data_IF_533094552944
#
_entry.id   IF_533094552944
#
_cell.length_a   1.000
_cell.length_b   1.000
_cell.length_c   1.000
_cell.angle_alpha   90.00
_cell.angle_beta   90.00
_cell.angle_gamma   90.00
#
_symmetry.space_group_name_H-M   'P 1'
#
loop_
_entity.id
_entity.type
_entity.pdbx_description
1 polymer ?
#
# COMPACT_ATOMS: atom_id res chain seq x y z
N UNK A 1 -2.63 23.09 1.83
CA UNK A 1 -2.79 22.57 2.18
C UNK A 1 -2.71 21.27 3.11
N UNK A 2 -1.97 20.55 3.77
CA UNK A 2 -1.95 19.31 4.37
C UNK A 2 -2.88 18.24 4.20
N UNK A 3 -2.94 17.39 2.81
CA UNK A 3 -4.39 16.66 2.88
C UNK A 3 -4.06 15.32 3.33
N UNK A 4 -2.87 15.06 4.31
CA UNK A 4 -2.62 13.63 4.65
C UNK A 4 -3.05 13.88 6.50
N UNK A 5 -3.10 14.77 6.93
CA UNK A 5 -3.47 14.97 7.93
C UNK A 5 -5.04 14.41 8.58
N UNK A 6 -6.20 14.89 8.07
CA UNK A 6 -7.32 15.03 8.13
C UNK A 6 -7.36 13.49 7.42
N UNK A 7 -7.14 12.81 6.44
CA UNK A 7 -7.23 11.37 6.02
C UNK A 7 -6.90 10.36 7.30
N UNK A 8 -5.30 11.05 7.69
CA UNK A 8 -4.86 9.96 9.35
C UNK A 8 -5.58 9.89 10.12
N UNK A 9 -6.38 11.29 10.40
CA UNK A 9 -6.94 11.16 11.94
C UNK A 9 -8.53 10.83 11.73
N UNK A 10 -8.75 10.36 10.64
CA UNK A 10 -9.81 9.62 10.12
C UNK A 10 -9.63 8.23 10.25
N UNK A 11 -8.57 7.72 10.05
CA UNK A 11 -8.24 6.63 9.48
C UNK A 11 -7.84 5.76 11.06
N UNK A 12 -7.19 6.72 11.78
CA UNK A 12 -7.19 6.21 13.09
C UNK A 12 -8.38 5.93 14.35
N UNK A 13 -9.26 6.93 14.61
CA UNK A 13 -10.37 7.02 14.78
C UNK A 13 -11.36 5.79 14.44
N UNK A 14 -11.32 5.30 12.99
CA UNK A 14 -11.63 4.22 12.45
C UNK A 14 -11.14 2.74 12.83
N UNK A 15 -9.88 3.04 12.98
CA UNK A 15 -9.03 1.81 13.54
C UNK A 15 -9.34 1.42 14.71
N UNK A 16 -9.47 2.60 15.73
CA UNK A 16 -10.23 2.17 17.53
C UNK A 16 -11.23 1.44 17.44
N UNK A 17 -12.68 1.93 16.63
CA UNK A 17 -13.91 1.46 16.37
C UNK A 17 -14.73 2.58 17.27
N UNK A 18 -14.06 3.95 17.60
CA UNK A 18 -14.86 4.83 18.04
C UNK A 18 -15.51 5.82 17.55
N UNK A 19 -16.59 6.28 17.83
CA UNK A 19 -17.63 7.39 17.20
C UNK A 19 -16.80 8.86 17.05
N UNK A 20 -17.23 9.96 16.57
CA UNK A 20 -16.73 11.37 16.78
C UNK A 20 -17.52 11.66 17.78
N UNK A 21 -18.18 11.09 18.22
CA UNK A 21 -18.69 12.03 19.53
C UNK A 21 -17.70 11.54 20.90
N UNK A 22 -17.64 9.94 20.93
CA UNK A 22 -16.57 9.38 21.58
C UNK A 22 -15.10 9.99 21.45
N UNK A 23 -14.54 10.44 20.39
CA UNK A 23 -13.51 11.04 20.00
C UNK A 23 -13.12 12.34 20.43
N UNK A 24 -14.18 13.34 20.63
CA UNK A 24 -14.12 14.16 20.36
C UNK A 24 -14.30 14.71 21.84
N UNK A 25 -15.13 14.12 22.44
CA UNK A 25 -15.21 14.22 24.16
C UNK A 25 -13.60 14.01 24.88
N UNK A 26 -12.60 12.62 24.57
CA UNK A 26 -11.29 12.18 24.63
C UNK A 26 -10.67 13.12 24.05
N UNK A 27 -10.38 13.59 23.27
CA UNK A 27 -9.50 14.86 22.58
C UNK A 27 -9.75 15.89 23.03
N UNK A 28 -10.89 16.94 23.78
CA UNK A 28 -11.35 17.35 24.59
C UNK A 28 -11.67 18.82 23.54
N UNK A 29 -12.29 18.28 22.55
CA UNK A 29 -13.05 18.96 21.10
C UNK A 29 -14.02 19.23 20.89
N UNK A 30 -14.79 19.93 20.44
CA UNK A 30 -16.33 19.71 19.83
C UNK A 30 -16.46 18.86 19.38
N UNK A 31 -17.67 17.47 18.59
CA UNK A 31 -17.63 16.92 17.30
C UNK A 31 -17.97 17.58 16.12
N UNK A 32 -18.08 19.03 16.30
CA UNK A 32 -18.50 19.51 15.26
C UNK A 32 -16.90 19.97 14.72
N UNK A 33 -16.19 20.28 15.46
CA UNK A 33 -14.97 20.66 15.45
C UNK A 33 -13.69 19.59 14.82
N UNK A 34 -14.34 17.96 15.34
CA UNK A 34 -13.49 17.04 15.07
C UNK A 34 -13.82 16.73 13.58
N UNK A 35 -14.82 16.83 13.20
CA UNK A 35 -15.61 16.76 11.92
C UNK A 35 -14.80 17.11 10.75
N UNK A 36 -14.75 18.88 11.09
CA UNK A 36 -13.86 19.47 10.23
C UNK A 36 -12.16 19.34 10.35
N UNK A 37 -11.87 19.06 10.94
CA UNK A 37 -10.27 18.16 11.38
C UNK A 37 -10.68 16.94 9.74
N UNK A 38 -11.00 16.26 10.54
CA UNK A 38 -11.46 14.87 9.71
C UNK A 38 -11.88 15.08 8.37
N UNK A 39 -12.16 16.39 7.57
CA UNK A 39 -12.80 16.61 6.56
C UNK A 39 -11.53 17.52 5.53
N UNK A 40 -10.98 18.14 7.05
CA UNK A 40 -9.73 19.07 5.81
C UNK A 40 -10.89 20.39 5.79
N UNK A 41 -11.51 20.64 6.37
CA UNK A 41 -12.21 21.71 6.31
C UNK A 41 -11.72 23.12 6.83
N UNK A 42 -11.06 22.76 8.34
CA UNK A 42 -10.26 23.54 9.29
C UNK A 42 -8.74 23.01 9.71
N UNK A 43 -7.49 24.06 9.62
CA UNK A 43 -6.86 23.49 9.68
C UNK A 43 -6.46 23.01 11.56
N UNK A 44 -5.83 22.80 12.62
CA UNK A 44 -5.41 22.40 13.24
C UNK A 44 -4.50 23.17 14.03
N UNK A 45 -4.49 23.72 15.23
CA UNK A 45 -3.75 24.16 16.45
C UNK A 45 -2.15 23.14 16.61
N UNK A 46 -1.24 23.19 17.07
CA UNK A 46 -0.44 22.24 17.31
C UNK A 46 -0.40 21.75 18.58
N UNK A 47 -1.02 22.12 19.55
CA UNK A 47 -1.71 21.94 20.82
C UNK A 47 -2.56 20.49 20.47
N UNK A 48 -3.51 20.20 19.51
CA UNK A 48 -4.20 19.55 19.27
C UNK A 48 -3.64 18.35 18.77
N UNK A 49 -2.39 18.59 17.54
CA UNK A 49 -1.76 17.42 16.82
C UNK A 49 -0.97 16.55 17.85
N UNK A 50 -0.03 17.56 19.08
CA UNK A 50 0.17 16.40 19.95
C UNK A 50 -0.75 15.59 20.88
N UNK A 51 -1.85 15.87 21.02
CA UNK A 51 -2.84 15.63 22.13
C UNK A 51 -3.33 14.44 21.38
N UNK A 52 -3.70 14.64 19.54
CA UNK A 52 -4.11 13.72 18.99
C UNK A 52 -3.03 12.22 18.77
N UNK A 53 -1.60 12.63 18.99
CA UNK A 53 -0.75 12.23 18.30
C UNK A 53 -0.60 10.77 19.48
N UNK A 54 -0.70 11.62 21.04
CA UNK A 54 -0.58 10.80 22.71
C UNK A 54 -1.97 10.32 22.75
N UNK A 55 -3.12 10.58 22.09
CA UNK A 55 -4.01 9.78 22.43
C UNK A 55 -4.06 8.70 21.40
N UNK A 56 -3.83 8.53 20.12
CA UNK A 56 -3.63 7.54 19.47
C UNK A 56 -2.82 6.64 19.62
N UNK A 57 -1.53 6.91 20.30
CA UNK A 57 -0.54 6.34 20.51
C UNK A 57 0.60 6.48 19.48
N UNK A 58 0.71 7.78 18.39
CA UNK A 58 1.49 7.85 17.22
C UNK A 58 2.37 8.76 17.47
N UNK A 59 3.57 8.97 16.49
CA UNK A 59 4.14 10.12 16.50
C UNK A 59 3.00 10.96 15.67
N UNK A 60 3.50 12.61 16.05
CA UNK A 60 3.43 13.49 14.85
C UNK A 60 3.78 13.50 13.35
N UNK A 61 5.20 12.98 13.38
CA UNK A 61 5.77 12.61 12.21
C UNK A 61 4.71 11.68 11.12
N UNK A 62 4.03 10.36 12.13
CA UNK A 62 2.73 8.95 11.06
C UNK A 62 1.80 10.75 11.16
N UNK A 63 1.35 10.84 12.10
CA UNK A 63 -0.23 11.90 12.11
C UNK A 63 -0.05 12.96 11.06
N UNK A 64 1.03 13.72 10.58
CA UNK A 64 1.31 14.51 9.62
C UNK A 64 1.95 13.93 8.06
N UNK A 65 1.41 12.34 8.21
CA UNK A 65 2.10 11.92 6.74
C UNK A 65 3.12 11.84 6.59
N UNK A 66 4.04 12.58 7.32
CA UNK A 66 5.90 12.50 6.89
C UNK A 66 6.57 11.50 7.32
N UNK A 67 5.83 10.39 8.07
CA UNK A 67 6.00 8.71 8.04
C UNK A 67 5.12 7.73 7.95
N UNK A 68 5.41 6.87 7.42
CA UNK A 68 4.36 5.61 6.95
C UNK A 68 4.48 4.77 8.73
N UNK A 69 5.30 4.77 9.07
CA UNK A 69 5.57 4.48 10.62
C UNK A 69 5.12 5.04 12.04
N UNK A 70 4.42 4.23 12.94
CA UNK A 70 3.25 5.08 13.95
C UNK A 70 4.61 5.73 14.93
N UNK A 71 5.97 5.07 14.95
CA UNK A 71 6.82 5.45 16.01
C UNK A 71 7.58 6.29 15.58
N UNK A 72 6.99 7.35 13.99
CA UNK A 72 8.36 8.37 13.94
C UNK A 72 9.40 7.50 13.12
N UNK A 73 9.54 6.83 12.97
CA UNK A 73 11.01 6.14 12.23
C UNK A 73 11.26 6.28 11.22
N UNK A 74 11.99 6.81 10.79
CA UNK A 74 12.58 6.89 8.97
C UNK A 74 13.47 5.77 8.65
N UNK A 75 12.56 4.87 8.01
CA UNK A 75 13.41 3.07 7.34
C UNK A 75 14.90 3.23 6.84
N UNK A 76 15.98 3.02 7.75
CA UNK A 76 17.34 3.05 7.20
C UNK A 76 17.25 1.67 6.54
N UNK A 77 17.90 1.77 5.18
CA UNK A 77 18.11 0.11 3.90
C UNK A 77 18.41 -0.98 4.84
N UNK A 78 19.03 -0.37 5.89
CA UNK A 78 19.74 -1.87 6.37
C UNK A 78 18.66 -2.31 8.17
N UNK A 79 17.56 -1.94 8.33
CA UNK A 79 16.74 -2.22 9.41
C UNK A 79 15.22 -3.06 8.51
N UNK A 80 15.47 -3.06 7.07
CA UNK A 80 14.37 -4.00 6.37
C UNK A 80 14.76 -5.17 6.28
N UNK A 81 13.97 -6.34 6.87
CA UNK A 81 14.25 -7.95 6.78
C UNK A 81 14.62 -8.36 5.85
N UNK A 82 15.56 -9.07 6.18
CA UNK A 82 16.24 -9.77 4.37
C UNK A 82 15.96 -11.41 4.89
N UNK A 83 14.98 -11.84 3.44
CA UNK A 83 14.39 -12.91 3.75
C UNK A 83 15.41 -14.30 3.11
N UNK A 84 16.77 -13.48 2.77
CA UNK A 84 17.87 -14.79 1.59
C UNK A 84 18.60 -14.67 2.03
N UNK A 85 19.07 -15.30 2.81
CA UNK A 85 20.31 -15.82 3.80
C UNK A 85 21.87 -15.81 2.20
N UNK A 86 21.52 -16.07 1.13
CA UNK A 86 22.44 -16.06 0.20
C UNK A 86 22.67 -14.63 -0.64
N UNK A 87 21.95 -13.39 0.39
CA UNK A 87 22.17 -12.22 -0.32
C UNK A 87 23.20 -11.11 0.28
N UNK A 88 23.64 -11.90 1.50
CA UNK A 88 24.97 -11.29 2.53
C UNK A 88 25.89 -10.96 1.40
N UNK A 89 26.17 -11.29 0.41
CA UNK A 89 27.00 -10.78 -0.47
C UNK A 89 26.31 -10.03 -2.27
N UNK A 90 25.57 -9.40 -2.12
CA UNK A 90 25.62 -8.14 -3.26
C UNK A 90 25.91 -7.03 -2.66
N UNK A 91 26.60 -6.58 -1.62
CA UNK A 91 26.97 -5.62 -0.91
C UNK A 91 28.09 -4.77 -2.20
N UNK A 92 27.21 -4.00 -2.38
CA UNK A 92 27.79 -2.60 -3.62
C UNK A 92 27.87 -2.66 -4.61
N UNK A 93 27.08 -3.10 -5.92
CA UNK A 93 27.38 -2.19 -6.68
C UNK A 93 26.51 -1.15 -7.79
N UNK A 94 25.61 -0.33 -6.92
CA UNK A 94 25.05 0.32 -7.39
C UNK A 94 24.20 1.34 -6.71
N UNK A 95 23.17 2.37 -6.76
CA UNK A 95 23.02 3.12 -6.15
C UNK A 95 21.53 2.51 -5.04
N UNK A 96 21.47 2.96 -3.78
CA UNK A 96 20.70 2.15 -2.61
C UNK A 96 18.97 2.10 -3.28
N UNK A 97 18.71 3.01 -4.08
CA UNK A 97 17.16 2.86 -4.29
C UNK A 97 17.31 2.10 -4.66
N UNK A 98 16.94 1.15 -5.81
CA UNK A 98 16.67 -0.17 -6.99
C UNK A 98 16.68 -1.35 -5.46
N UNK A 99 17.72 -0.99 -4.48
CA UNK A 99 17.95 -2.25 -3.27
C UNK A 99 16.56 -1.98 -2.39
N UNK A 100 16.70 -0.41 -2.43
CA UNK A 100 15.00 -0.45 -1.53
C UNK A 100 13.95 -0.77 -1.74
N UNK A 101 13.78 -0.10 -3.20
CA UNK A 101 12.63 -0.76 -3.81
C UNK A 101 12.10 -2.23 -4.53
N UNK A 102 13.22 -2.69 -4.44
CA UNK A 102 13.29 -4.00 -4.43
C UNK A 102 12.86 -4.59 -3.01
N UNK A 103 13.24 -4.53 -1.94
CA UNK A 103 12.52 -4.96 -0.49
C UNK A 103 11.36 -4.59 -0.04
N UNK A 104 11.32 -3.27 -0.80
CA UNK A 104 9.64 -3.19 -0.26
C UNK A 104 9.00 -3.58 -1.18
N UNK A 105 8.77 -3.39 -1.98
CA UNK A 105 7.94 -4.75 -3.22
C UNK A 105 7.82 -6.23 -2.33
N UNK A 106 9.22 -6.72 -2.46
CA UNK A 106 9.22 -8.36 -2.02
C UNK A 106 8.55 -8.14 -0.75
N UNK A 107 8.51 -7.77 -0.03
CA UNK A 107 7.68 -7.72 1.74
C UNK A 107 6.73 -7.14 1.68
N UNK A 108 6.40 -6.18 0.56
CA UNK A 108 4.81 -6.34 1.04
C UNK A 108 4.12 -7.64 -0.09
N UNK A 109 4.57 -8.11 -1.18
CA UNK A 109 3.69 -8.79 -1.48
C UNK A 109 3.84 -10.19 -0.75
N UNK A 110 4.81 -10.35 -0.13
CA UNK A 110 4.84 -11.32 1.26
C UNK A 110 3.53 -11.22 1.88
N UNK A 111 2.82 -10.11 2.52
CA UNK A 111 2.00 -9.68 3.52
C UNK A 111 0.86 -9.95 2.42
N UNK A 112 0.74 -9.28 1.27
CA UNK A 112 -0.71 -9.64 0.02
C UNK A 112 -0.63 -10.93 -0.16
N UNK A 113 0.04 -12.02 -0.17
CA UNK A 113 -0.13 -13.77 -0.21
C UNK A 113 -0.64 -14.62 0.79
N UNK A 114 0.02 -13.82 1.91
CA UNK A 114 -1.01 -14.56 3.08
C UNK A 114 -1.99 -14.21 3.57
N UNK A 115 -2.23 -12.38 3.13
CA UNK A 115 -3.65 -12.26 3.52
C UNK A 115 -4.70 -13.05 1.99
N UNK A 116 -4.27 -13.24 0.40
CA UNK A 116 -4.98 -13.79 -0.21
C UNK A 116 -5.17 -15.61 0.51
N UNK A 117 -4.24 -16.16 0.95
CA UNK A 117 -4.51 -17.23 1.52
C UNK A 117 -4.77 -17.18 2.83
N UNK A 118 -5.43 -16.30 2.96
CA UNK A 118 -6.08 -16.76 4.22
C UNK A 118 -7.61 -15.87 3.98
N UNK A 119 -8.29 -15.12 2.65
CA UNK A 119 -9.07 -15.19 2.50
C UNK A 119 -9.67 -16.31 1.55
N UNK A 120 -8.86 -17.23 1.48
CA UNK A 120 -8.95 -18.92 0.99
C UNK A 120 -10.37 -18.60 -0.70
N UNK A 121 -10.23 -17.75 -1.23
CA UNK A 121 -10.63 -17.81 -2.45
C UNK A 121 -9.68 -17.56 -3.91
N UNK A 122 -9.77 -18.86 -4.60
CA UNK A 122 -9.08 -19.23 -5.92
C UNK A 122 -9.45 -18.54 -7.19
N UNK A 123 -10.47 -17.97 -7.05
CA UNK A 123 -10.88 -16.67 -8.34
C UNK A 123 -9.96 -15.39 -7.66
N UNK A 124 -10.20 -14.54 -6.51
CA UNK A 124 -9.68 -13.71 -5.99
C UNK A 124 -7.81 -13.43 -6.21
N UNK A 125 -7.66 -15.28 -5.79
CA UNK A 125 -5.80 -15.20 -5.79
C UNK A 125 -5.59 -14.91 -6.85
N UNK A 126 -6.28 -15.75 -7.99
CA UNK A 126 -5.64 -15.53 -9.38
C UNK A 126 -5.73 -14.26 -9.82
N UNK A 127 -6.90 -13.50 -10.23
CA UNK A 127 -6.62 -12.04 -10.17
C UNK A 127 -5.82 -11.58 -9.96
N UNK A 128 -5.58 -11.30 -8.23
CA UNK A 128 -4.43 -10.61 -7.86
C UNK A 128 -2.94 -10.91 -8.29
N UNK A 129 -2.79 -12.08 -9.08
CA UNK A 129 -1.55 -12.75 -9.54
C UNK A 129 -1.70 -12.12 -11.04
N UNK A 130 -2.83 -12.40 -11.52
CA UNK A 130 -2.74 -11.74 -12.72
C UNK A 130 -1.71 -10.44 -12.85
N UNK A 131 -2.82 -9.76 -11.98
CA UNK A 131 -2.34 -8.11 -12.32
C UNK A 131 -0.59 -7.93 -11.60
N UNK A 132 -0.43 -8.98 -10.80
CA UNK A 132 1.03 -8.45 -10.22
C UNK A 132 1.84 -9.40 -11.50
N UNK A 133 1.26 -10.05 -12.28
CA UNK A 133 2.66 -10.95 -13.44
C UNK A 133 2.32 -9.92 -15.02
N UNK A 134 1.18 -9.25 -14.91
CA UNK A 134 1.46 -8.30 -16.20
C UNK A 134 1.80 -6.93 -15.42
N UNK A 135 2.35 -6.61 -14.27
CA UNK A 135 2.95 -5.45 -13.87
C UNK A 135 4.20 -5.91 -14.78
N UNK A 136 4.67 -7.02 -14.10
CA UNK A 136 6.28 -7.51 -14.35
C UNK A 136 6.60 -7.36 -15.56
N UNK A 137 5.64 -8.68 -16.17
CA UNK A 137 5.76 -8.65 -18.19
C UNK A 137 5.71 -7.21 -18.33
N UNK A 138 5.32 -5.96 -18.36
CA UNK A 138 4.83 -4.53 -18.51
C UNK A 138 6.14 -3.98 -18.61
N UNK A 139 6.91 -3.73 -17.48
CA UNK A 139 8.20 -3.09 -16.71
C UNK A 139 9.38 -4.50 -17.33
N UNK A 140 9.19 -5.38 -17.54
CA UNK A 140 10.24 -6.11 -18.50
C UNK A 140 10.29 -5.83 -19.90
N UNK A 141 9.46 -5.81 -20.24
CA UNK A 141 9.45 -5.92 -21.51
C UNK A 141 9.82 -4.37 -22.43
N UNK A 142 9.66 -3.30 -21.28
CA UNK A 142 10.04 -2.13 -21.94
C UNK A 142 11.22 -2.43 -21.49
N UNK A 143 11.99 -3.06 -20.45
CA UNK A 143 13.96 -2.58 -20.09
C UNK A 143 14.02 -3.61 -21.45
N UNK A 144 13.50 -4.85 -21.79
CA UNK A 144 14.25 -5.42 -22.86
C UNK A 144 14.39 -4.85 -24.22
N UNK A 145 13.03 -4.24 -24.33
CA UNK A 145 13.16 -3.01 -25.96
C UNK A 145 13.83 -1.95 -25.53
N UNK A 146 14.24 -1.87 -25.05
CA UNK A 146 15.16 -0.56 -24.84
C UNK A 146 16.33 -0.53 -25.45
N UNK A 147 16.81 -2.03 -25.78
CA UNK A 147 17.79 -2.59 -26.54
C UNK A 147 17.45 -3.46 -27.69
N UNK A 148 17.80 -2.67 -29.22
CA UNK A 148 16.86 -2.84 -30.43
C UNK A 148 17.76 -4.67 -31.06
N UNK A 149 19.40 -4.59 -30.18
CA UNK A 149 19.70 -5.82 -30.51
C UNK A 149 19.19 -7.14 -29.66
N UNK A 150 18.10 -6.82 -28.46
CA UNK A 150 17.33 -7.89 -28.10
C UNK A 150 16.48 -8.90 -29.38
N UNK A 151 16.60 -10.50 -29.23
CA UNK A 151 15.86 -10.68 -30.28
C UNK A 151 14.43 -10.69 -29.67
N UNK A 152 13.61 -10.37 -30.68
CA UNK A 152 12.02 -10.09 -30.55
C UNK A 152 11.35 -11.40 -30.41
N UNK A 153 11.31 -12.35 -30.73
CA UNK A 153 11.23 -14.03 -30.85
C UNK A 153 11.20 -14.39 -29.24
N UNK A 154 11.54 -13.71 -28.19
CA UNK A 154 10.98 -14.10 -26.95
C UNK A 154 9.75 -13.46 -26.38
N UNK A 155 8.63 -12.71 -27.66
CA UNK A 155 7.31 -12.64 -27.48
C UNK A 155 6.88 -12.69 -28.36
N UNK A 156 5.56 -13.18 -28.39
CA UNK A 156 4.56 -13.16 -29.23
C UNK A 156 3.36 -12.20 -29.53
N UNK A 157 3.72 -11.33 -28.99
CA UNK A 157 3.34 -9.69 -29.23
C UNK A 157 3.99 -8.52 -29.76
N UNK A 158 3.58 -8.06 -30.96
CA UNK A 158 3.91 -7.10 -31.48
C UNK A 158 4.48 -5.49 -30.80
N UNK A 159 5.44 -4.98 -30.74
CA UNK A 159 5.82 -4.52 -30.44
C UNK A 159 5.39 -3.30 -29.85
N UNK A 160 4.53 -2.77 -31.09
CA UNK A 160 3.40 -2.01 -31.33
C UNK A 160 2.23 -1.92 -30.31
N UNK A 161 1.86 -3.51 -30.10
CA UNK A 161 0.91 -3.63 -29.36
C UNK A 161 1.25 -4.16 -27.73
N UNK A 162 1.96 -4.07 -27.10
CA UNK A 162 2.14 -4.93 -25.82
C UNK A 162 1.76 -3.72 -25.15
N UNK A 163 1.79 -2.68 -25.00
CA UNK A 163 1.46 -1.36 -24.27
C UNK A 163 -0.19 -1.33 -24.11
N UNK A 164 -0.80 -1.15 -25.48
CA UNK A 164 -2.21 -1.12 -25.01
C UNK A 164 -3.03 -2.87 -24.71
N UNK A 165 -2.26 -3.49 -25.35
CA UNK A 165 -2.85 -4.94 -24.76
C UNK A 165 -2.48 -4.95 -23.20
N UNK A 166 -1.58 -5.21 -22.82
CA UNK A 166 -1.31 -5.07 -21.23
C UNK A 166 -1.97 -4.56 -20.74
N UNK A 167 -2.26 -2.87 -20.39
CA UNK A 167 -2.85 -2.14 -19.92
C UNK A 167 -4.12 -2.50 -19.81
N UNK A 168 -5.15 -3.06 -21.33
CA UNK A 168 -6.41 -3.18 -21.11
C UNK A 168 -6.29 -4.63 -20.45
N UNK A 169 -5.78 -5.20 -20.41
CA UNK A 169 -5.88 -6.66 -19.83
C UNK A 169 -5.52 -6.31 -18.27
N UNK A 170 -4.55 -5.22 -17.89
CA UNK A 170 -4.68 -4.76 -16.34
C UNK A 170 -5.70 -4.45 -15.56
N UNK A 171 -6.87 -3.41 -16.50
CA UNK A 171 -7.63 -2.69 -16.39
C UNK A 171 -8.44 -4.16 -15.98
N UNK A 172 -8.84 -4.66 -16.78
CA UNK A 172 -9.74 -6.08 -16.80
C UNK A 172 -9.52 -6.80 -15.17
N UNK A 173 -8.75 -7.44 -15.35
CA UNK A 173 -8.46 -8.02 -14.39
C UNK A 173 -8.14 -7.41 -13.31
N UNK A 174 -7.93 -6.20 -12.69
CA UNK A 174 -8.22 -4.83 -11.72
C UNK A 174 -9.83 -4.78 -11.45
N UNK A 175 -10.67 -5.10 -11.84
CA UNK A 175 -12.21 -4.44 -11.87
C UNK A 175 -12.40 -5.63 -11.45
N UNK A 176 -11.89 -7.20 -12.03
CA UNK A 176 -12.57 -8.48 -11.74
C UNK A 176 -12.60 -8.34 -10.22
N UNK A 177 -11.14 -8.31 -10.20
CA UNK A 177 -9.75 -8.25 -8.75
C UNK A 177 -11.76 -7.62 -7.76
N UNK A 178 -11.69 -6.56 -7.92
CA UNK A 178 -12.26 -5.38 -7.11
C UNK A 178 -14.24 -5.99 -7.25
N UNK A 179 -13.96 -6.67 -7.90
CA UNK A 179 -15.93 -7.40 -8.47
C UNK A 179 -15.54 -8.75 -6.68
N UNK A 180 -14.64 -9.57 -6.95
CA UNK A 180 -14.46 -10.65 -6.46
C UNK A 180 -14.57 -10.21 -5.31
N UNK A 181 -13.43 -9.35 -4.51
CA UNK A 181 -13.36 -8.44 -3.29
C UNK A 181 -14.61 -7.89 -2.96
N UNK A 182 -15.32 -7.47 -3.12
CA UNK A 182 -16.45 -7.27 -2.80
C UNK A 182 -17.74 -7.87 -2.74
N UNK A 183 -17.46 -9.34 -2.83
CA UNK A 183 -18.48 -10.66 -2.99
C UNK A 183 -19.63 -10.67 -4.11
N UNK A 184 -18.72 -10.14 -5.15
CA UNK A 184 -19.56 -10.30 -6.50
C UNK A 184 -18.90 -11.94 -7.24
N UNK A 185 -19.66 -12.51 -7.67
CA UNK A 185 -19.42 -13.53 -8.64
C UNK A 185 -19.84 -13.34 -9.60
N UNK A 186 -18.54 -14.35 -10.59
CA UNK A 186 -18.23 -13.89 -12.50
C UNK A 186 -18.56 -15.45 -12.32
N UNK A 187 -19.11 -15.47 -13.92
CA UNK A 187 -19.55 -17.01 -13.95
C UNK A 187 -19.93 -18.04 -12.81
N UNK A 188 -19.01 -18.76 -12.93
CA UNK A 188 -18.78 -20.11 -11.93
C UNK A 188 -18.09 -19.45 -9.74
N UNK A 189 -17.54 -18.65 -10.39
CA UNK A 189 -16.38 -18.20 -9.48
C UNK A 189 -17.33 -17.16 -8.24
N UNK A 190 -17.33 -17.94 -7.10
CA UNK A 190 -18.09 -16.91 -6.50
C UNK A 190 -16.99 -15.58 -5.65
N UNK A 191 -17.53 -15.21 -5.37
CA UNK A 191 -16.90 -13.82 -4.64
C UNK A 191 -16.54 -13.52 -3.02
N UNK A 192 -15.40 -13.50 -2.67
CA UNK A 192 -15.33 -13.30 -1.19
C UNK A 192 -16.72 -13.01 -0.24
N UNK A 193 -16.52 -14.11 0.46
CA UNK A 193 -17.76 -14.06 1.33
C UNK A 193 -17.21 -13.38 3.04
N UNK A 194 -15.99 -14.04 3.65
CA UNK A 194 -15.60 -13.75 4.56
C UNK A 194 -14.71 -12.77 4.59
N UNK A 195 -14.10 -11.35 4.39
CA UNK A 195 -12.75 -10.79 4.36
C UNK A 195 -12.63 -10.48 5.41
N UNK A 196 -11.20 -10.06 5.64
CA UNK A 196 -10.54 -10.52 6.54
C UNK A 196 -10.23 -8.42 7.40
N UNK A 197 -10.46 -8.55 8.30
CA UNK A 197 -10.29 -7.09 8.83
C UNK A 197 -8.57 -6.90 8.96
N UNK A 198 -8.17 -5.54 8.37
CA UNK A 198 -7.11 -4.99 7.59
C UNK A 198 -6.63 -3.34 8.09
N UNK A 199 -6.13 -4.13 9.34
CA UNK A 199 -6.21 -2.55 10.12
C UNK A 199 -4.37 -2.60 10.05
N UNK A 200 -3.64 -1.19 10.16
CA UNK A 200 -2.36 -0.62 10.17
C UNK A 200 -1.64 -1.28 11.71
N UNK A 201 -2.58 -1.22 13.09
CA UNK A 201 -2.79 -2.37 13.88
C UNK A 201 -2.53 -3.93 13.84
N UNK A 202 -3.28 -4.56 13.17
CA UNK A 202 -3.30 -6.03 12.74
C UNK A 202 -1.88 -6.20 11.34
N UNK A 203 -1.68 -5.74 10.77
CA UNK A 203 -0.65 -5.86 9.95
C UNK A 203 0.47 -5.36 10.58
N UNK A 204 0.94 -4.73 11.70
CA UNK A 204 2.21 -4.25 12.07
C UNK A 204 2.44 -5.66 13.52
N UNK A 205 1.05 -5.94 14.06
CA UNK A 205 1.55 -7.51 14.70
C UNK A 205 1.69 -8.78 14.15
N UNK A 206 0.85 -8.77 13.24
CA UNK A 206 0.94 -10.23 12.20
C UNK A 206 2.25 -9.88 11.46
N UNK A 207 3.06 -8.52 10.80
CA UNK A 207 3.72 -9.15 10.22
C UNK A 207 5.02 -7.37 10.58
N UNK A 208 5.29 -8.04 11.49
CA UNK A 208 6.45 -7.27 12.53
C UNK A 208 7.70 -6.71 10.88
N UNK A 209 8.26 -7.72 10.89
CA UNK A 209 9.44 -7.71 9.77
C UNK A 209 9.16 -6.73 8.86
N UNK A 210 7.55 -7.20 8.37
CA UNK A 210 7.43 -6.90 6.98
C UNK A 210 6.00 -5.60 6.44
N UNK A 211 5.61 -4.88 7.65
CA UNK A 211 4.89 -3.96 7.84
C UNK A 211 5.34 -2.50 7.35
N UNK A 212 6.33 -2.44 7.66
CA UNK A 212 6.99 -1.14 7.80
C UNK A 212 7.42 -0.75 6.14
N UNK A 213 7.73 -2.14 5.24
CA UNK A 213 7.90 -2.19 3.59
C UNK A 213 6.63 -1.86 3.03
N UNK A 214 5.43 -2.51 3.66
CA UNK A 214 4.35 -2.17 3.15
C UNK A 214 3.55 -0.75 2.77
N UNK A 215 4.12 -0.31 4.56
CA UNK A 215 3.35 0.80 4.39
C UNK A 215 4.39 2.43 4.11
N UNK A 216 5.64 1.93 3.53
CA UNK A 216 6.45 2.51 2.70
C UNK A 216 6.02 2.88 1.16
N UNK A 217 6.03 1.56 1.03
CA UNK A 217 5.44 1.52 -0.99
C UNK A 217 3.82 2.06 -0.74
N UNK A 218 2.98 1.86 0.00
CA UNK A 218 1.53 2.34 -0.20
C UNK A 218 1.86 3.90 -0.40
N UNK A 219 2.81 4.36 1.04
CA UNK A 219 2.96 6.30 0.70
C UNK A 219 3.49 6.53 -0.23
N UNK A 220 4.75 5.88 -0.65
CA UNK A 220 5.33 6.36 -2.37
C UNK A 220 4.39 6.06 -3.36
N UNK A 221 3.52 5.09 -3.56
CA UNK A 221 2.56 4.67 -4.50
C UNK A 221 0.97 6.12 -4.41
N UNK A 222 1.21 6.26 -3.25
CA UNK A 222 0.04 7.17 -2.89
C UNK A 222 0.28 9.00 -3.62
N UNK A 223 1.89 9.48 -2.89
CA UNK A 223 2.51 10.32 -3.01
C UNK A 223 2.68 10.63 -5.12
N UNK A 224 2.89 9.56 -5.59
CA UNK A 224 3.08 9.46 -7.26
C UNK A 224 1.43 9.93 -7.63
N UNK A 225 0.70 9.37 -6.98
CA UNK A 225 -0.67 8.82 -7.36
C UNK A 225 -1.28 10.57 -7.45
N UNK A 226 -0.65 11.45 -6.29
CA UNK A 226 -1.50 12.72 -6.27
C UNK A 226 -0.38 13.49 -6.49
N UNK A 227 0.45 13.56 -7.00
CA UNK A 227 1.83 14.28 -7.39
C UNK A 227 0.63 14.87 -8.83
N UNK A 228 -0.37 15.95 -8.95
CA UNK A 228 -0.80 16.79 -10.15
C UNK A 228 0.38 17.67 -10.75
N UNK A 229 1.31 16.73 -11.86
CA UNK A 229 2.21 17.82 -13.24
C UNK A 229 1.24 18.61 -13.69
#
# INVERSE_FOLDING_TARGET
MNTAFPRILTLLRKERGISQKKASQELKISQALLSHYEKGIRECGLEFVVRAADFYSVSCDYLLGRTPDKSGAMIAVDEIPENDPSVKDNMFRGSVLPVLNKKLVINSLQIIFDLLQRCNNKALTTEASSALMLAVYSVFRQLYSANPKNPEALFSLPSYLHLPAVTGEFARTSATLGHLAAGGSIGDDQGLQNPPLISTDTIAANYPLFASSLFNLLKSAETKLNDKK
#
